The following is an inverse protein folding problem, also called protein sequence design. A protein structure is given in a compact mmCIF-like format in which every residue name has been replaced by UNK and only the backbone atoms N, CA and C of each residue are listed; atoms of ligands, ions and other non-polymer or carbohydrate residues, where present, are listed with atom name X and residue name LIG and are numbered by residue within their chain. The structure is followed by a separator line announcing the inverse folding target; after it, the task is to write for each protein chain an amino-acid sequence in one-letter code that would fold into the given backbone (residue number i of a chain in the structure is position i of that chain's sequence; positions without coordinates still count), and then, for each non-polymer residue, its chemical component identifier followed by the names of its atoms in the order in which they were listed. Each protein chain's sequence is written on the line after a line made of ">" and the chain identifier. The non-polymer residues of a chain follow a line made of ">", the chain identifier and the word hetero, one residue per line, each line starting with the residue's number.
data_IF_264241256256
#
_entry.id   IF_264241256256
#
_cell.length_a   1.000
_cell.length_b   1.000
_cell.length_c   1.000
_cell.angle_alpha   90.00
_cell.angle_beta   90.00
_cell.angle_gamma   90.00
#
_symmetry.space_group_name_H-M   'P 1'
#
loop_
_entity.id
_entity.type
_entity.pdbx_description
1 polymer ?
#
# COMPACT_ATOMS: atom_id res chain seq x y z
N UNK A 1 14.67 -17.81 -9.48
CA UNK A 1 13.35 -18.15 -9.70
C UNK A 1 12.19 -18.35 -8.78
N UNK A 2 12.41 -17.28 -7.92
CA UNK A 2 11.17 -16.58 -7.22
C UNK A 2 11.23 -15.55 -7.89
N UNK A 3 11.50 -14.89 -8.39
CA UNK A 3 11.53 -13.50 -8.73
C UNK A 3 10.61 -12.92 -9.92
N UNK A 4 10.09 -13.98 -10.21
CA UNK A 4 9.06 -14.39 -11.39
C UNK A 4 7.56 -14.20 -10.60
N UNK A 5 7.31 -14.63 -9.52
CA UNK A 5 6.14 -14.54 -9.12
C UNK A 5 5.17 -13.33 -8.77
N UNK A 6 3.87 -13.17 -9.08
CA UNK A 6 3.23 -12.13 -9.11
C UNK A 6 3.10 -11.52 -7.59
N UNK A 7 3.11 -10.23 -7.55
CA UNK A 7 3.19 -9.94 -5.78
C UNK A 7 1.37 -10.12 -5.26
N UNK A 8 0.94 -10.12 -4.35
CA UNK A 8 -0.18 -10.53 -3.78
C UNK A 8 -1.47 -9.51 -4.34
N UNK A 9 -1.08 -8.09 -4.64
CA UNK A 9 -1.56 -6.94 -5.20
C UNK A 9 -2.45 -7.53 -6.96
N UNK A 10 -1.03 -8.58 -7.41
CA UNK A 10 -1.20 -8.71 -8.94
C UNK A 10 -1.92 -9.98 -8.62
N UNK A 11 -1.85 -10.80 -7.89
CA UNK A 11 -2.70 -11.94 -7.80
C UNK A 11 -4.13 -11.82 -7.54
N UNK A 12 -4.28 -11.01 -6.32
CA UNK A 12 -5.64 -11.00 -6.37
C UNK A 12 -6.43 -9.93 -7.61
N UNK A 13 -5.69 -8.66 -7.83
CA UNK A 13 -6.25 -8.31 -9.29
C UNK A 13 -6.55 -9.25 -10.37
N UNK A 14 -5.82 -10.18 -10.87
CA UNK A 14 -6.06 -11.22 -11.62
C UNK A 14 -7.16 -12.16 -11.39
N UNK A 15 -7.29 -12.44 -10.04
CA UNK A 15 -8.48 -13.41 -9.75
C UNK A 15 -9.98 -12.53 -9.90
N UNK A 16 -9.58 -11.25 -9.44
CA UNK A 16 -10.21 -10.01 -9.82
C UNK A 16 -10.99 -10.28 -10.76
N UNK A 17 -10.46 -10.00 -12.06
CA UNK A 17 -10.52 -10.12 -13.52
C UNK A 17 -10.75 -11.25 -14.07
N UNK A 18 -10.30 -12.63 -13.54
CA UNK A 18 -11.84 -13.90 -13.96
C UNK A 18 -12.33 -14.01 -13.48
N UNK A 19 -13.29 -12.97 -12.50
CA UNK A 19 -14.36 -13.33 -12.22
C UNK A 19 -15.65 -11.99 -13.18
N UNK A 20 -14.65 -11.07 -14.36
CA UNK A 20 -14.88 -10.21 -14.55
C UNK A 20 -15.86 -10.29 -15.64
N UNK A 21 -17.34 -10.34 -16.39
CA UNK A 21 -17.68 -10.40 -17.23
C UNK A 21 -18.00 -9.63 -18.33
N UNK A 22 -17.42 -8.26 -17.56
CA UNK A 22 -16.99 -7.45 -18.58
C UNK A 22 -15.73 -6.56 -18.14
N UNK A 23 -14.53 -6.16 -19.29
CA UNK A 23 -13.89 -5.44 -19.45
C UNK A 23 -13.78 -4.05 -18.33
N UNK A 24 -12.69 -4.23 -17.69
CA UNK A 24 -12.45 -2.93 -16.13
C UNK A 24 -12.26 -1.57 -16.91
N UNK A 25 -13.05 -0.35 -17.43
CA UNK A 25 -12.49 0.72 -17.81
C UNK A 25 -12.43 1.65 -16.47
N UNK A 26 -10.90 2.07 -16.60
CA UNK A 26 -10.47 2.88 -16.04
C UNK A 26 -11.16 4.14 -16.25
N UNK A 27 -11.38 5.25 -15.53
CA UNK A 27 -11.89 6.73 -15.77
C UNK A 27 -11.02 7.25 -16.48
N UNK A 28 -10.85 7.83 -17.56
CA UNK A 28 -10.06 8.80 -18.09
C UNK A 28 -9.77 7.97 -19.04
N UNK A 29 -10.14 6.89 -19.58
CA UNK A 29 -9.60 5.81 -20.66
C UNK A 29 -8.74 5.75 -21.67
N UNK A 30 -7.39 5.84 -21.76
CA UNK A 30 -6.65 5.80 -22.88
C UNK A 30 -6.94 4.20 -23.32
N UNK A 31 -7.26 4.22 -24.27
CA UNK A 31 -7.22 2.84 -24.78
C UNK A 31 -5.77 2.81 -25.43
N UNK A 32 -4.32 2.43 -24.14
CA UNK A 32 -3.31 2.50 -24.30
C UNK A 32 -2.90 1.42 -23.84
N UNK A 33 -2.15 0.17 -24.13
CA UNK A 33 -1.97 -1.24 -23.93
C UNK A 33 -1.07 -0.43 -22.99
N UNK A 34 -0.82 -1.65 -21.94
CA UNK A 34 -0.42 -0.93 -19.99
C UNK A 34 0.60 -2.07 -19.69
N UNK A 35 1.71 -2.09 -18.74
CA UNK A 35 2.72 -2.71 -18.62
C UNK A 35 1.68 -3.70 -17.33
N UNK A 36 1.96 -4.72 -17.19
CA UNK A 36 1.22 -5.87 -16.14
C UNK A 36 2.03 -5.74 -14.93
N UNK A 37 3.49 -5.21 -15.00
CA UNK A 37 4.30 -5.36 -13.67
C UNK A 37 3.43 -3.69 -13.15
N UNK A 38 3.69 -2.80 -13.62
CA UNK A 38 3.16 -1.56 -13.11
C UNK A 38 2.03 -0.58 -13.46
N UNK A 39 0.74 -1.43 -14.27
CA UNK A 39 0.10 -0.78 -14.36
C UNK A 39 -0.03 0.71 -15.78
N UNK A 40 1.14 1.35 -15.56
CA UNK A 40 1.75 2.26 -16.32
C UNK A 40 1.65 2.14 -17.78
N UNK A 41 0.95 3.09 -18.80
CA UNK A 41 1.22 2.99 -20.10
C UNK A 41 2.90 2.27 -20.55
N UNK A 42 2.95 1.44 -21.27
CA UNK A 42 4.37 0.78 -21.94
C UNK A 42 4.83 1.67 -22.01
N UNK A 43 4.80 2.83 -22.70
CA UNK A 43 6.21 3.92 -23.08
C UNK A 43 6.13 4.76 -22.18
N UNK A 44 5.46 4.40 -20.52
CA UNK A 44 6.51 4.94 -19.68
C UNK A 44 6.40 3.94 -18.14
N UNK A 45 6.67 3.04 -18.82
CA UNK A 45 7.15 1.56 -17.73
C UNK A 45 7.91 2.28 -16.86
N UNK A 46 8.21 1.84 -15.38
CA UNK A 46 9.06 2.05 -14.42
C UNK A 46 9.47 1.13 -13.65
N UNK A 47 9.36 -0.48 -14.39
CA UNK A 47 9.41 -1.69 -13.42
C UNK A 47 10.69 -1.61 -13.31
N UNK A 48 11.52 -0.94 -14.13
CA UNK A 48 13.18 -1.15 -14.04
C UNK A 48 14.32 -0.44 -12.74
N UNK A 49 12.97 0.20 -12.12
CA UNK A 49 13.06 1.65 -11.44
C UNK A 49 12.93 0.51 -10.19
N UNK A 50 12.50 -0.40 -9.87
CA UNK A 50 11.65 -0.79 -8.71
C UNK A 50 12.75 -0.75 -7.45
N UNK A 51 13.06 -0.50 -6.19
CA UNK A 51 13.55 -0.06 -4.94
C UNK A 51 13.35 -1.59 -4.83
N UNK A 52 14.81 -2.18 -3.96
CA UNK A 52 14.93 -3.15 -3.43
C UNK A 52 15.61 -3.25 -1.85
N UNK A 53 14.94 -2.92 -1.07
CA UNK A 53 15.63 -2.53 0.59
C UNK A 53 15.14 -3.61 1.03
N UNK A 54 15.62 -3.63 2.64
CA UNK A 54 15.41 -4.70 3.55
C UNK A 54 13.97 -4.14 4.42
N UNK A 55 13.15 -5.08 4.59
CA UNK A 55 12.19 -4.72 5.36
C UNK A 55 11.56 -5.68 5.93
N UNK A 56 11.43 -5.28 7.30
CA UNK A 56 11.50 -6.56 8.61
C UNK A 56 9.56 -6.68 8.86
N UNK A 57 8.80 -5.71 8.56
CA UNK A 57 7.31 -5.35 8.47
C UNK A 57 6.54 -6.14 7.60
N UNK A 58 5.64 -6.90 7.87
CA UNK A 58 4.73 -7.60 6.75
C UNK A 58 3.05 -6.36 6.95
N UNK A 59 2.81 -6.09 5.46
CA UNK A 59 1.38 -5.22 5.35
C UNK A 59 0.37 -6.59 4.59
N UNK A 60 -1.03 -6.09 5.09
CA UNK A 60 -2.23 -6.73 5.24
C UNK A 60 -2.77 -5.90 4.17
N UNK A 61 -2.97 -5.99 3.07
CA UNK A 61 -4.71 -5.18 2.30
C UNK A 61 -5.39 -6.24 2.76
N UNK A 62 -6.49 -5.17 3.03
CA UNK A 62 -7.93 -5.62 2.74
C UNK A 62 -8.71 -4.74 1.64
N UNK A 63 -8.95 -4.98 0.52
CA UNK A 63 -9.12 -4.50 -0.83
C UNK A 63 -10.68 -4.11 -0.97
N UNK A 64 -10.84 -2.89 -0.58
CA UNK A 64 -12.27 -3.15 -1.70
C UNK A 64 -12.46 -3.87 -3.36
N UNK A 65 -13.45 -3.96 -3.20
CA UNK A 65 -14.08 -5.50 -4.64
C UNK A 65 -12.89 -4.61 -6.36
N UNK A 66 -13.23 -3.54 -6.21
CA UNK A 66 -12.55 -2.84 -7.61
C UNK A 66 -11.09 -2.08 -7.48
N UNK A 67 -10.73 -2.03 -6.27
CA UNK A 67 -9.33 -1.28 -5.60
C UNK A 67 -7.74 -1.98 -6.90
N UNK A 68 -8.14 -3.15 -6.61
CA UNK A 68 -7.03 -3.79 -7.33
C UNK A 68 -6.99 -3.76 -8.97
N UNK A 69 -8.09 -3.41 -9.53
CA UNK A 69 -8.12 -3.36 -11.06
C UNK A 69 -7.99 -1.34 -11.21
N UNK A 70 -7.70 -0.52 -10.81
CA UNK A 70 -7.64 1.13 -10.89
C UNK A 70 -5.88 0.85 -11.12
N UNK A 71 -5.65 1.58 -12.45
CA UNK A 71 -4.07 1.74 -12.37
C UNK A 71 -3.39 2.18 -11.39
N UNK A 72 -4.33 3.47 -10.89
CA UNK A 72 -3.65 4.70 -9.51
C UNK A 72 -3.82 3.85 -8.01
N UNK A 73 -3.89 2.69 -8.04
CA UNK A 73 -3.93 1.72 -6.77
C UNK A 73 -2.43 1.85 -5.81
N UNK A 74 -2.40 2.43 -5.03
CA UNK A 74 -1.31 2.42 -4.45
C UNK A 74 -0.61 1.56 -3.39
N UNK A 75 -1.69 0.86 -2.77
CA UNK A 75 -1.37 -0.65 -2.38
C UNK A 75 -0.89 -1.36 -3.01
N UNK A 76 -0.53 -1.46 -4.61
CA UNK A 76 0.52 -2.25 -5.55
C UNK A 76 1.84 -2.21 -5.19
N UNK A 77 2.08 -0.67 -4.97
CA UNK A 77 3.34 0.30 -4.70
C UNK A 77 4.07 -0.24 -3.44
N UNK A 78 3.29 -0.56 -2.21
CA UNK A 78 3.35 -1.66 -1.37
C UNK A 78 3.82 -3.12 -1.67
N UNK A 79 3.26 -3.59 -2.11
CA UNK A 79 3.73 -4.78 -2.75
C UNK A 79 4.58 -5.16 -3.63
N UNK A 80 5.09 -3.82 -4.25
CA UNK A 80 6.68 -4.00 -5.18
C UNK A 80 7.38 -3.71 -4.00
N UNK A 81 7.80 -3.16 -2.98
CA UNK A 81 8.72 -2.92 -2.05
C UNK A 81 8.40 -3.68 -1.06
N UNK A 82 7.39 -4.07 -0.48
CA UNK A 82 7.54 -5.13 1.38
C UNK A 82 7.36 -6.59 0.45
N UNK A 83 8.49 -7.49 0.78
CA UNK A 83 7.73 -8.57 -0.06
C UNK A 83 7.19 -9.48 1.19
N UNK A 84 6.91 -9.19 2.40
CA UNK A 84 5.39 -10.13 3.22
C UNK A 84 4.26 -8.86 2.99
N UNK A 85 4.18 -9.12 1.81
CA UNK A 85 2.72 -8.36 1.29
C UNK A 85 1.72 -9.08 1.30
N UNK A 86 0.30 -8.95 2.38
CA UNK A 86 -0.57 -9.96 1.70
C UNK A 86 -1.79 -9.27 1.38
N UNK A 87 -2.80 -9.40 0.22
CA UNK A 87 -3.70 -9.12 -0.42
C UNK A 87 -4.94 -9.63 0.06
N UNK A 88 -6.42 -8.93 0.42
CA UNK A 88 -6.95 -9.67 0.47
C UNK A 88 -8.66 -9.16 0.06
N UNK A 89 -9.29 -9.48 -0.81
CA UNK A 89 -10.67 -8.86 -1.03
C UNK A 89 -11.67 -8.83 -0.17
N UNK A 90 -12.33 -7.52 0.55
CA UNK A 90 -13.10 -7.75 1.44
C UNK A 90 -14.56 -8.12 1.08
N UNK A 91 -15.13 -9.08 1.88
CA UNK A 91 -16.47 -9.17 1.36
C UNK A 91 -17.13 -9.02 2.73
N UNK A 92 -18.54 -8.81 2.59
CA UNK A 92 -19.33 -8.20 3.86
C UNK A 92 -19.56 -9.21 4.76
N UNK A 93 -20.11 -10.65 4.14
CA UNK A 93 -20.80 -11.90 4.42
C UNK A 93 -19.67 -12.73 4.68
N UNK A 94 -18.56 -12.92 3.77
CA UNK A 94 -17.73 -13.92 3.82
C UNK A 94 -16.55 -13.48 3.82
N UNK A 95 -15.41 -14.09 4.91
CA UNK A 95 -14.23 -13.89 5.09
C UNK A 95 -13.46 -14.78 4.75
N UNK A 96 -11.81 -14.77 3.77
CA UNK A 96 -11.20 -15.59 3.27
C UNK A 96 -10.52 -16.19 4.52
N UNK A 97 -10.54 -17.80 4.98
CA UNK A 97 -10.22 -18.17 6.03
C UNK A 97 -8.30 -18.06 5.71
N UNK A 98 -7.44 -17.56 4.67
CA UNK A 98 -6.18 -17.70 4.75
C UNK A 98 -5.75 -16.19 5.27
N UNK A 99 -7.02 -15.50 5.50
CA UNK A 99 -6.65 -13.93 6.24
C UNK A 99 -6.87 -14.20 7.43
N UNK A 100 -7.83 -15.54 8.00
CA UNK A 100 -7.83 -15.49 9.60
C UNK A 100 -6.64 -16.47 10.16
N UNK A 101 -6.20 -16.98 9.14
CA UNK A 101 -5.10 -18.07 9.39
C UNK A 101 -3.62 -17.04 9.30
N UNK A 102 -3.49 -15.62 8.27
CA UNK A 102 -2.49 -15.08 9.04
C UNK A 102 -2.96 -14.27 9.91
N UNK A 103 -3.96 -13.32 10.42
CA UNK A 103 -4.08 -12.86 11.54
C UNK A 103 -3.85 -13.62 13.34
N UNK A 104 -3.84 -15.15 12.54
CA UNK A 104 -3.40 -15.75 14.08
C UNK A 104 -2.12 -16.02 13.75
N UNK A 105 -1.33 -15.97 13.14
CA UNK A 105 -0.21 -16.37 13.04
C UNK A 105 0.99 -16.04 13.81
N UNK A 106 1.59 -17.32 15.04
CA UNK A 106 2.41 -16.27 16.00
C UNK A 106 3.45 -15.72 15.93
N UNK A 107 3.90 -15.76 14.56
CA UNK A 107 5.28 -14.96 13.91
C UNK A 107 4.95 -12.98 13.50
N UNK A 108 3.73 -13.17 13.69
CA UNK A 108 2.72 -11.35 13.26
C UNK A 108 2.34 -10.66 14.60
N UNK A 109 2.49 -9.81 14.69
CA UNK A 109 1.92 -8.69 15.60
C UNK A 109 0.76 -8.05 14.59
N UNK A 110 0.03 -8.61 14.96
CA UNK A 110 -0.84 -7.57 13.60
C UNK A 110 -1.40 -6.57 14.49
N UNK A 111 -1.50 -5.70 13.27
CA UNK A 111 -2.09 -3.98 13.75
C UNK A 111 -2.75 -3.08 13.22
N UNK A 112 -4.39 -3.13 13.38
CA UNK A 112 -4.73 -2.46 12.44
C UNK A 112 -4.62 -1.18 12.42
N UNK A 113 -4.48 -0.31 10.76
CA UNK A 113 -4.30 1.39 11.03
C UNK A 113 -5.35 1.92 10.76
N UNK A 114 -6.44 2.98 11.65
CA UNK A 114 -7.57 3.34 11.34
C UNK A 114 -7.74 4.63 11.96
N UNK A 115 -7.90 5.63 11.71
CA UNK A 115 -7.72 6.86 12.62
C UNK A 115 -9.00 6.37 13.92
N UNK A 116 -8.22 6.83 14.95
CA UNK A 116 -8.63 6.28 16.80
C UNK A 116 -9.95 6.95 16.89
N UNK A 117 -10.87 7.90 16.35
CA UNK A 117 -12.23 8.41 16.39
C UNK A 117 -13.04 7.98 16.49
N UNK A 118 -13.15 6.68 15.56
CA UNK A 118 -14.02 5.33 15.09
C UNK A 118 -13.80 4.11 15.75
N UNK A 119 -12.44 4.36 16.90
CA UNK A 119 -12.12 3.08 17.91
C UNK A 119 -12.96 3.26 19.04
N UNK A 120 -13.19 2.28 19.59
CA UNK A 120 -13.19 2.14 21.04
C UNK A 120 -12.02 2.80 22.00
N UNK A 121 -11.60 3.08 22.75
CA UNK A 121 -10.85 4.38 23.27
C UNK A 121 -9.70 2.89 23.84
N UNK A 122 -10.02 1.96 24.45
CA UNK A 122 -9.26 0.71 24.81
C UNK A 122 -8.37 0.46 23.87
N UNK A 123 -8.74 0.51 22.61
CA UNK A 123 -8.07 -0.28 21.12
C UNK A 123 -7.52 0.55 20.93
N UNK A 124 -7.02 2.04 20.64
CA UNK A 124 -6.17 3.02 20.04
C UNK A 124 -4.93 2.86 20.89
N UNK A 125 -4.07 2.83 20.20
CA UNK A 125 -1.96 2.76 20.36
C UNK A 125 -1.46 3.80 19.53
N UNK A 126 -1.02 4.69 20.00
CA UNK A 126 -0.16 5.98 19.51
C UNK A 126 0.85 5.42 18.59
N UNK A 127 1.88 4.37 19.32
CA UNK A 127 2.93 3.58 18.77
C UNK A 127 2.63 1.98 19.23
N UNK A 128 3.75 0.88 18.61
CA UNK A 128 3.73 -0.26 18.77
C UNK A 128 4.62 -0.89 19.28
N UNK A 129 4.52 -1.01 20.51
CA UNK A 129 5.45 -1.72 21.49
C UNK A 129 5.80 -3.18 20.96
N UNK A 130 6.98 -3.23 20.80
CA UNK A 130 7.22 -4.66 20.01
C UNK A 130 7.64 -5.86 21.01
N UNK A 131 7.24 -6.94 20.34
CA UNK A 131 6.70 -7.96 21.21
C UNK A 131 8.19 -8.90 20.50
N UNK A 132 8.82 -9.01 21.61
CA UNK A 132 9.75 -10.39 21.05
C UNK A 132 9.57 -11.50 20.57
N UNK A 133 10.18 -11.94 19.58
CA UNK A 133 9.82 -12.53 18.68
C UNK A 133 8.68 -12.78 17.64
N UNK A 134 8.05 -11.33 17.48
CA UNK A 134 7.16 -11.19 16.41
C UNK A 134 7.83 -10.42 15.33
N UNK A 135 6.89 -10.00 14.35
CA UNK A 135 7.11 -8.92 13.29
C UNK A 135 5.93 -7.99 12.82
N UNK A 136 5.92 -7.02 12.95
CA UNK A 136 4.83 -6.22 12.91
C UNK A 136 4.08 -6.60 11.59
N UNK A 137 2.55 -6.39 11.46
CA UNK A 137 1.53 -6.93 10.48
C UNK A 137 0.50 -5.78 10.45
N UNK A 138 1.11 -4.83 9.83
CA UNK A 138 0.02 -3.84 9.22
C UNK A 138 -1.08 -3.84 8.45
N UNK A 139 -2.23 -4.13 9.27
CA UNK A 139 -3.58 -3.94 8.92
C UNK A 139 -4.11 -3.28 7.64
N UNK A 140 -4.09 -2.93 6.58
CA UNK A 140 -4.53 -1.68 6.21
C UNK A 140 -5.85 -2.02 5.13
N UNK A 141 -6.87 -0.61 5.11
CA UNK A 141 -8.04 -1.09 4.52
C UNK A 141 -8.19 -0.27 3.06
N UNK A 142 -7.75 -0.89 2.26
CA UNK A 142 -7.40 -0.05 0.81
C UNK A 142 -8.55 0.09 0.38
N UNK A 143 -9.50 1.14 0.17
CA UNK A 143 -10.66 1.72 -0.54
C UNK A 143 -10.70 3.02 -0.09
N UNK A 144 -12.02 3.39 -1.05
CA UNK A 144 -12.85 4.99 -0.33
C UNK A 144 -12.81 5.34 0.95
N UNK A 145 -12.73 6.27 1.59
CA UNK A 145 -12.89 6.48 2.63
C UNK A 145 -14.47 6.23 3.07
N UNK A 146 -15.00 6.09 2.28
CA UNK A 146 -16.82 5.80 2.91
C UNK A 146 -16.90 3.97 3.11
N UNK A 147 -15.82 3.78 2.23
CA UNK A 147 -16.11 1.86 1.89
C UNK A 147 -14.86 1.96 3.06
N UNK A 148 -13.87 2.28 3.06
CA UNK A 148 -13.13 1.84 4.07
C UNK A 148 -13.69 1.78 5.73
N UNK A 149 -14.26 3.17 6.08
CA UNK A 149 -14.98 3.27 7.40
C UNK A 149 -16.01 1.89 7.40
N UNK A 150 -17.04 1.53 6.22
CA UNK A 150 -17.76 0.49 6.57
C UNK A 150 -17.04 -1.44 6.41
N UNK A 151 -15.97 -0.92 6.04
CA UNK A 151 -15.28 -2.45 6.20
C UNK A 151 -14.48 -2.65 7.67
N UNK A 152 -14.08 -1.58 8.01
CA UNK A 152 -13.88 -1.63 9.50
C UNK A 152 -14.52 -1.97 10.36
N UNK A 153 -16.07 -0.97 10.23
CA UNK A 153 -16.91 -1.52 11.33
C UNK A 153 -17.98 -2.83 10.77
N UNK A 154 -17.81 -3.51 9.76
CA UNK A 154 -17.88 -4.89 9.36
C UNK A 154 -17.31 -6.14 9.43
N UNK A 155 -15.92 -5.84 10.24
CA UNK A 155 -14.87 -6.95 10.06
C UNK A 155 -14.60 -7.02 11.59
N UNK A 156 -15.62 -8.01 12.16
CA UNK A 156 -15.50 -8.37 13.68
C UNK A 156 -14.36 -9.45 13.77
N UNK A 157 -13.91 -9.53 13.03
CA UNK A 157 -12.89 -10.24 12.92
C UNK A 157 -11.59 -9.88 13.21
N UNK A 158 -11.22 -8.22 13.05
CA UNK A 158 -10.11 -7.27 13.48
C UNK A 158 -10.21 -6.83 14.46
N UNK A 159 -11.13 -7.02 15.17
CA UNK A 159 -11.79 -6.42 16.73
C UNK A 159 -10.59 -6.96 18.05
N UNK A 160 -10.06 -7.86 17.81
CA UNK A 160 -9.19 -8.30 19.05
C UNK A 160 -7.87 -7.85 18.43
N UNK A 161 -7.70 -7.00 17.96
CA UNK A 161 -6.30 -6.32 17.78
C UNK A 161 -6.49 -4.85 17.82
N UNK A 162 -5.09 -4.29 18.38
CA UNK A 162 -5.08 -2.86 18.43
C UNK A 162 -4.86 -2.14 17.44
N UNK A 163 -5.54 -0.60 17.43
CA UNK A 163 -5.41 0.32 16.08
C UNK A 163 -5.00 1.42 16.73
N UNK A 164 -3.37 1.28 15.30
CA UNK A 164 -2.51 2.31 15.33
C UNK A 164 -3.54 3.70 14.66
N UNK A 165 -3.73 4.55 15.64
CA UNK A 165 -4.05 5.88 15.04
C UNK A 165 -2.86 6.59 15.02
N UNK A 166 -2.67 7.05 13.30
CA UNK A 166 -1.52 8.61 13.42
C UNK A 166 -1.90 9.83 13.91
N UNK A 167 -0.76 10.42 14.49
CA UNK A 167 -0.92 11.18 15.10
C UNK A 167 -1.39 12.59 14.46
N UNK A 168 -1.54 13.59 14.41
CA UNK A 168 -1.78 14.69 13.88
C UNK A 168 -0.02 15.16 13.62
N UNK A 169 0.88 15.20 14.60
CA UNK A 169 1.79 15.66 14.89
C UNK A 169 3.06 14.57 13.44
N UNK A 170 2.94 13.48 13.72
CA UNK A 170 2.94 12.52 12.96
C UNK A 170 3.44 12.73 11.04
N UNK A 171 1.87 12.85 10.80
CA UNK A 171 1.17 13.73 9.84
C UNK A 171 1.59 14.57 8.99
N UNK A 172 1.82 15.70 9.61
CA UNK A 172 2.49 16.77 10.12
C UNK A 172 3.73 16.79 9.34
N UNK A 173 4.69 16.07 10.11
CA UNK A 173 5.83 15.99 9.69
C UNK A 173 6.42 15.23 8.84
N UNK A 174 5.91 14.02 8.05
CA UNK A 174 5.46 13.41 7.44
C UNK A 174 5.17 14.35 5.83
N UNK A 175 4.08 15.87 5.89
CA UNK A 175 4.06 15.98 4.92
C UNK A 175 4.88 17.42 4.86
N UNK A 176 5.49 17.75 5.50
CA UNK A 176 6.50 18.71 5.70
C UNK A 176 7.64 17.94 4.79
N UNK A 177 8.03 16.86 4.65
CA UNK A 177 9.11 16.40 4.34
C UNK A 177 8.65 16.43 2.75
N UNK A 178 7.80 16.17 2.52
CA UNK A 178 7.29 15.34 0.78
C UNK A 178 6.73 16.32 0.51
N UNK A 179 6.41 17.49 1.00
CA UNK A 179 5.66 18.97 0.40
C UNK A 179 4.10 18.40 0.00
N UNK A 180 3.85 17.39 0.38
CA UNK A 180 2.75 17.15 0.10
C UNK A 180 1.28 17.91 0.19
N UNK A 181 0.42 18.65 -0.51
CA UNK A 181 -0.60 19.34 -0.52
C UNK A 181 -2.14 18.84 -0.25
N UNK A 182 -1.97 17.20 -0.44
CA UNK A 182 -3.68 16.77 -0.72
C UNK A 182 -3.96 16.85 0.55
N UNK A 183 -5.41 16.39 1.13
CA UNK A 183 -6.08 16.23 2.83
C UNK A 183 -6.07 15.03 2.86
N UNK A 184 -5.37 14.14 2.27
CA UNK A 184 -5.88 12.90 2.55
C UNK A 184 -4.52 12.29 2.03
N UNK A 185 -4.17 10.76 3.07
CA UNK A 185 -3.02 9.94 2.72
C UNK A 185 -3.38 8.77 1.84
N UNK A 186 -2.77 8.72 0.91
CA UNK A 186 -3.57 6.96 -0.33
C UNK A 186 -2.67 6.46 0.99
N UNK A 187 -2.84 5.05 0.28
CA UNK A 187 -2.60 3.98 0.96
C UNK A 187 -1.04 3.73 0.98
N UNK A 188 -0.32 3.70 0.66
CA UNK A 188 0.87 3.80 0.48
C UNK A 188 1.62 5.16 1.29
N UNK A 189 1.09 6.37 1.56
CA UNK A 189 1.88 6.92 2.27
C UNK A 189 1.62 6.44 3.70
N UNK A 190 0.38 5.94 4.26
CA UNK A 190 0.14 5.34 5.29
C UNK A 190 1.24 4.19 5.22
N UNK A 191 1.36 3.53 4.97
CA UNK A 191 2.13 2.42 4.90
C UNK A 191 3.69 3.35 5.35
N UNK A 192 4.30 3.84 4.52
CA UNK A 192 5.33 4.34 4.59
C UNK A 192 5.48 4.95 6.23
N UNK A 193 4.55 6.05 6.54
CA UNK A 193 4.56 6.25 8.24
C UNK A 193 4.75 4.89 8.76
N UNK A 194 3.88 3.85 8.69
CA UNK A 194 4.00 2.88 9.56
C UNK A 194 5.10 2.30 9.51
N UNK A 195 6.30 2.06 8.48
CA UNK A 195 7.25 1.89 8.54
C UNK A 195 8.42 2.42 9.25
N UNK A 196 8.10 3.48 9.22
CA UNK A 196 9.44 4.59 9.48
C UNK A 196 8.70 4.26 11.25
N UNK A 197 7.40 4.55 11.90
CA UNK A 197 7.36 4.22 13.06
C UNK A 197 7.39 3.09 13.79
N UNK A 198 7.93 1.86 12.65
CA UNK A 198 8.49 0.62 13.91
C UNK A 198 10.45 0.24 13.40
N UNK A 199 10.44 1.77 13.16
CA UNK A 199 12.35 1.73 12.73
C UNK A 199 12.72 1.12 11.86
N UNK A 200 11.96 0.95 10.73
CA UNK A 200 12.32 0.49 9.25
C UNK A 200 12.23 2.11 8.33
N UNK A 201 12.95 3.43 9.06
CA UNK A 201 12.88 4.63 8.43
C UNK A 201 13.24 4.54 7.18
N UNK A 202 14.20 3.58 6.20
CA UNK A 202 15.01 3.31 5.03
C UNK A 202 13.62 2.89 4.19
N UNK A 203 12.83 1.71 4.66
CA UNK A 203 11.73 1.37 3.89
C UNK A 203 10.49 2.37 3.65
N UNK A 204 10.39 2.88 4.59
CA UNK A 204 9.29 4.27 4.42
C UNK A 204 10.01 4.81 3.97
N UNK A 205 11.10 5.61 3.56
CA UNK A 205 11.12 6.77 2.58
C UNK A 205 11.44 6.11 1.24
N UNK A 206 11.88 4.61 1.10
CA UNK A 206 11.93 4.35 -0.19
C UNK A 206 10.76 3.93 -0.80
N UNK A 207 9.84 3.01 0.15
CA UNK A 207 7.86 3.46 -0.39
C UNK A 207 7.36 4.73 -0.81
N UNK A 208 7.88 5.76 0.14
CA UNK A 208 7.59 7.34 -0.28
C UNK A 208 8.42 7.97 -1.45
N UNK A 209 9.38 7.74 -1.65
CA UNK A 209 9.87 8.01 -3.02
C UNK A 209 9.60 6.82 -4.03
N UNK A 210 9.26 5.89 -4.15
CA UNK A 210 8.78 4.77 -5.14
C UNK A 210 7.46 5.58 -5.78
N UNK A 211 6.29 6.15 -4.44
CA UNK A 211 5.45 6.99 -4.98
C UNK A 211 5.34 7.85 -5.99
N UNK A 212 6.65 8.81 -4.99
CA UNK A 212 7.00 9.84 -6.32
C UNK A 212 6.92 9.16 -7.70
N UNK A 213 8.23 8.38 -7.91
CA UNK A 213 8.33 7.87 -9.14
C UNK A 213 7.26 7.87 -9.79
N UNK A 214 6.23 6.80 -9.39
CA UNK A 214 5.33 6.21 -9.59
C UNK A 214 3.91 7.89 -10.20
N UNK A 215 3.90 8.65 -9.46
CA UNK A 215 2.76 9.76 -9.91
C UNK A 215 3.68 10.47 -10.78
N UNK A 216 4.77 10.58 -10.88
CA UNK A 216 5.00 11.17 -11.92
C UNK A 216 5.26 11.11 -13.73
N UNK A 217 5.47 9.04 -13.62
CA UNK A 217 5.48 8.37 -14.91
C UNK A 217 3.80 8.27 -14.79
N UNK A 218 2.83 8.09 -13.98
CA UNK A 218 1.85 8.56 -14.13
C UNK A 218 1.16 9.44 -14.94
N UNK A 219 1.44 10.50 -14.40
CA UNK A 219 1.22 11.86 -14.34
C UNK A 219 1.52 12.29 -16.14
N UNK A 220 3.20 11.87 -16.60
CA UNK A 220 3.88 12.38 -17.94
C UNK A 220 2.48 11.26 -18.76
N UNK A 221 2.32 10.00 -18.40
CA UNK A 221 1.60 9.24 -19.53
C UNK A 221 0.17 10.04 -19.54
N UNK A 222 -0.08 10.41 -18.69
CA UNK A 222 -1.54 11.07 -18.86
C UNK A 222 -1.67 11.75 -19.55
N UNK A 223 -0.25 12.62 -19.65
CA UNK A 223 -0.51 14.04 -20.40
C UNK A 223 0.33 13.76 -21.61
N UNK A 224 0.46 12.54 -21.78
CA UNK A 224 1.38 12.54 -23.66
C UNK A 224 2.54 13.38 -23.48
N UNK A 225 3.49 13.47 -22.07
CA UNK A 225 4.44 13.95 -21.85
C UNK A 225 5.50 13.83 -21.69
N UNK A 226 7.35 13.47 -22.14
CA UNK A 226 8.14 12.12 -21.68
C UNK A 226 8.16 12.17 -20.10
N UNK A 227 9.18 11.07 -19.76
CA UNK A 227 9.54 10.66 -18.54
C UNK A 227 10.74 11.72 -18.02
N UNK A 228 11.05 12.58 -17.49
CA UNK A 228 12.03 12.80 -16.69
C UNK A 228 12.80 12.07 -15.99
N UNK A 229 13.91 11.22 -16.41
CA UNK A 229 14.55 9.75 -15.37
C UNK A 229 15.28 10.68 -14.65
N UNK A 230 16.40 12.22 -14.99
CA UNK A 230 16.85 12.80 -13.97
C UNK A 230 16.36 13.66 -12.90
N UNK A 231 14.96 13.68 -13.40
CA UNK A 231 14.36 14.81 -12.38
C UNK A 231 14.32 14.14 -10.70
N UNK A 232 13.59 14.64 -10.26
CA UNK A 232 14.21 15.21 -8.67
C UNK A 232 13.25 13.79 -8.03
N UNK A 233 12.50 13.03 -8.64
CA UNK A 233 11.52 11.98 -7.80
C UNK A 233 12.61 10.24 -8.50
N UNK A 234 13.13 10.48 -9.60
CA UNK A 234 14.24 9.59 -9.43
C UNK A 234 15.58 9.75 -8.74
N UNK A 235 16.18 11.16 -8.69
CA UNK A 235 17.46 11.42 -7.47
C UNK A 235 16.74 10.66 -6.76
N UNK A 236 15.79 11.31 -5.58
CA UNK A 236 15.66 10.84 -4.35
C UNK A 236 15.35 9.11 -4.43
N UNK A 237 14.55 8.57 -5.53
CA UNK A 237 14.57 6.99 -5.49
C UNK A 237 15.94 6.03 -5.59
N UNK A 238 16.97 7.22 -5.72
CA UNK A 238 18.67 6.29 -6.49
C UNK A 238 18.87 6.98 -4.87
N UNK A 239 19.06 8.14 -3.98
CA UNK A 239 19.67 8.17 -3.22
C UNK A 239 19.35 7.33 -1.95
N UNK A 240 18.01 6.86 -1.50
CA UNK A 240 17.29 5.67 -0.79
C UNK A 240 17.62 4.66 -0.81
N UNK A 241 17.84 4.29 -2.68
CA UNK A 241 17.80 2.43 -2.65
C UNK A 241 19.25 2.39 -2.06
N UNK A 242 20.34 3.02 -2.88
CA UNK A 242 21.81 2.63 -2.86
C UNK A 242 22.39 4.17 -2.13
N UNK A 243 22.31 3.75 -0.32
CA UNK A 243 23.11 4.71 0.34
C UNK A 243 24.25 4.87 0.48
N UNK A 244 25.19 4.04 -0.15
CA UNK A 244 26.41 4.44 -0.22
C UNK A 244 27.36 3.23 0.91
#
# INVERSE_FOLDING_TARGET
>A
MLDDMPHAVARLRAARLARSTKPFLARGGFKRERCEGCRIALSHCLCAHRPVVPVNAGVCLLMADIEPLKPSNTGWLIADLVPDTFAFGWARTEVDPALLTLLADPQWQPVVVFPGEYVAPGRVVDHIEPVPGRRPLFVLLDATWAEARKMFRKSPYLDAFPVLSLQPEQISNYRLRRSNREDHFCTSEVAALCLELTGEPQAGEALAAWLDVFTHHYLQARNQLPVDLDGEAHQRLRAVADPG
#
